data_IF_543010458234
#
_entry.id   IF_543010458234
#
_cell.length_a   1.000
_cell.length_b   1.000
_cell.length_c   1.000
_cell.angle_alpha   90.00
_cell.angle_beta   90.00
_cell.angle_gamma   90.00
#
_symmetry.space_group_name_H-M   'P 1'
#
loop_
_entity.id
_entity.type
_entity.pdbx_description
1 polymer ?
#
# COMPACT_ATOMS: atom_id res chain seq x y z
N UNK A 1 3.52 4.13 0.20
CA UNK A 1 4.78 3.92 0.94
C UNK A 1 4.90 2.59 1.72
N UNK A 2 3.84 2.20 2.42
CA UNK A 2 3.77 0.91 3.15
C UNK A 2 3.83 -0.32 2.23
N UNK A 3 3.19 -0.23 1.08
CA UNK A 3 3.10 -1.33 0.10
C UNK A 3 4.30 -1.25 -0.86
N UNK A 4 5.28 -2.10 -0.60
CA UNK A 4 6.55 -2.20 -1.38
C UNK A 4 6.46 -1.93 -2.90
N UNK A 5 5.52 -2.59 -3.58
CA UNK A 5 5.29 -2.42 -5.04
C UNK A 5 4.76 -1.05 -5.50
N UNK A 6 3.96 -0.37 -4.66
CA UNK A 6 3.36 0.93 -5.01
C UNK A 6 3.29 1.90 -3.82
N UNK A 7 3.80 3.09 -4.07
CA UNK A 7 3.71 4.22 -3.12
C UNK A 7 2.62 5.24 -3.49
N UNK A 8 2.46 5.48 -4.79
CA UNK A 8 1.53 6.46 -5.38
C UNK A 8 0.09 6.02 -5.08
N UNK A 9 -0.27 4.86 -5.63
CA UNK A 9 -1.57 4.17 -5.46
C UNK A 9 -1.70 3.64 -4.03
N UNK A 10 -2.27 4.47 -3.17
CA UNK A 10 -2.37 4.16 -1.74
C UNK A 10 -3.85 4.06 -1.36
N UNK A 11 -4.32 2.82 -1.43
CA UNK A 11 -5.71 2.44 -1.13
C UNK A 11 -5.76 1.54 0.12
N UNK A 12 -6.97 1.25 0.61
CA UNK A 12 -7.16 0.29 1.72
C UNK A 12 -6.57 -1.09 1.41
N UNK A 13 -6.82 -1.60 0.21
CA UNK A 13 -6.22 -2.86 -0.28
C UNK A 13 -4.68 -2.80 -0.38
N UNK A 14 -4.17 -1.64 -0.77
CA UNK A 14 -2.73 -1.33 -0.76
C UNK A 14 -2.11 -1.47 0.66
N UNK A 15 -2.85 -1.02 1.68
CA UNK A 15 -2.46 -1.20 3.11
C UNK A 15 -2.48 -2.67 3.55
N UNK A 16 -3.52 -3.38 3.11
CA UNK A 16 -3.74 -4.82 3.38
C UNK A 16 -2.56 -5.70 2.90
N UNK A 17 -1.97 -5.35 1.75
CA UNK A 17 -0.86 -6.10 1.16
C UNK A 17 0.41 -6.22 2.05
N UNK A 18 0.75 -5.21 2.86
CA UNK A 18 1.58 -5.42 4.06
C UNK A 18 0.82 -6.19 5.15
N UNK A 19 -0.21 -5.56 5.72
CA UNK A 19 -1.03 -6.18 6.79
C UNK A 19 -2.55 -6.01 6.61
#
# INVERSE_FOLDING_TARGET
>A
DDEASTTVSKTETSQVAPA
#
